data_IF_049218099266
#
_entry.id   IF_049218099266
#
_cell.length_a   1.000
_cell.length_b   1.000
_cell.length_c   1.000
_cell.angle_alpha   90.00
_cell.angle_beta   90.00
_cell.angle_gamma   90.00
#
_symmetry.space_group_name_H-M   'P 1'
#
loop_
_entity.id
_entity.type
_entity.pdbx_description
1 polymer ?
#
# COMPACT_ATOMS: atom_id res chain seq x y z
N UNK A 1 -2.98 -15.14 13.94
CA UNK A 1 -3.49 -14.97 12.52
C UNK A 1 -4.65 -15.45 12.62
N UNK A 2 -5.32 -14.30 12.29
CA UNK A 2 -7.06 -14.65 12.04
C UNK A 2 -7.47 -14.61 10.71
N UNK A 3 -7.82 -15.92 10.35
CA UNK A 3 -7.87 -16.39 8.58
C UNK A 3 -8.59 -15.48 8.13
N UNK A 4 -9.75 -14.73 8.56
CA UNK A 4 -10.55 -14.16 8.02
C UNK A 4 -10.11 -12.69 7.03
N UNK A 5 -9.04 -12.05 8.20
CA UNK A 5 -8.81 -10.60 7.96
C UNK A 5 -7.87 -10.77 6.92
N UNK A 6 -6.81 -11.88 6.86
CA UNK A 6 -6.08 -11.81 6.16
C UNK A 6 -6.62 -12.32 4.24
N UNK A 7 -7.92 -13.11 4.38
CA UNK A 7 -8.87 -12.88 3.05
C UNK A 7 -9.21 -11.57 2.60
N UNK A 8 -10.01 -10.94 3.77
CA UNK A 8 -10.48 -10.07 3.50
C UNK A 8 -9.19 -8.88 3.21
N UNK A 9 -7.92 -8.62 3.37
CA UNK A 9 -7.27 -8.49 3.26
C UNK A 9 -6.35 -8.35 1.68
N UNK A 10 -6.89 -9.76 1.92
CA UNK A 10 -6.03 -10.10 -0.06
C UNK A 10 -6.90 -9.51 -0.91
N UNK A 11 -8.52 -9.79 -0.99
CA UNK A 11 -9.23 -9.23 -1.55
C UNK A 11 -9.30 -7.29 -2.04
N UNK A 12 -8.89 -6.66 -1.03
CA UNK A 12 -9.39 -5.60 -1.08
C UNK A 12 -7.51 -4.92 -1.88
N UNK A 13 -6.81 -5.85 -2.02
CA UNK A 13 -5.43 -5.60 -3.07
C UNK A 13 -6.08 -5.88 -4.23
N UNK A 14 -6.75 -7.25 -4.83
CA UNK A 14 -6.92 -7.71 -5.37
C UNK A 14 -8.19 -6.65 -6.45
N UNK A 15 -9.19 -5.99 -5.54
CA UNK A 15 -9.62 -4.86 -6.41
C UNK A 15 -9.16 -3.72 -7.04
N UNK A 16 -8.05 -3.66 -5.72
CA UNK A 16 -7.32 -2.64 -6.58
C UNK A 16 -6.78 -2.41 -7.86
N UNK A 17 -6.36 -3.82 -7.84
CA UNK A 17 -5.54 -4.31 -8.90
C UNK A 17 -6.96 -4.39 -10.19
N UNK A 18 -8.16 -5.07 -9.81
CA UNK A 18 -9.10 -5.09 -11.02
C UNK A 18 -9.70 -3.93 -11.52
N UNK A 19 -9.62 -2.46 -10.65
CA UNK A 19 -10.43 -1.54 -11.27
C UNK A 19 -9.07 -0.84 -11.49
N UNK A 20 -7.97 -1.08 -11.89
CA UNK A 20 -6.50 -0.50 -12.50
C UNK A 20 -6.18 0.66 -11.64
N UNK A 21 -6.32 0.66 -9.99
CA UNK A 21 -6.28 1.72 -9.46
C UNK A 21 -4.75 1.76 -9.07
N UNK A 22 -4.34 0.26 -8.27
CA UNK A 22 -2.95 0.29 -7.97
C UNK A 22 -2.37 -1.04 -7.34
N UNK A 23 -1.59 -1.52 -7.91
CA UNK A 23 -1.03 -2.83 -7.24
C UNK A 23 -0.48 -2.67 -5.82
N UNK A 24 -0.61 -3.88 -5.00
CA UNK A 24 -0.36 -3.02 -3.11
C UNK A 24 0.22 -4.42 -2.98
N UNK A 25 1.34 -4.37 -2.40
CA UNK A 25 1.78 -4.99 -1.37
C UNK A 25 2.41 -4.85 0.05
N UNK A 26 1.94 -5.39 0.72
CA UNK A 26 2.33 -5.48 2.73
C UNK A 26 3.11 -6.60 2.76
N UNK A 27 4.49 -6.02 3.31
CA UNK A 27 5.32 -7.00 4.07
C UNK A 27 5.68 -6.55 5.40
N UNK A 28 5.44 -7.67 6.07
CA UNK A 28 5.73 -7.81 7.51
C UNK A 28 7.36 -8.52 7.94
N UNK A 29 8.40 -7.78 8.18
CA UNK A 29 9.71 -8.15 7.88
C UNK A 29 10.68 -7.09 9.12
N UNK A 30 11.63 -8.11 10.04
CA UNK A 30 12.22 -8.15 10.57
C UNK A 30 13.90 -7.49 10.26
N UNK A 31 14.45 -6.51 10.80
CA UNK A 31 15.79 -6.58 10.49
C UNK A 31 16.02 -5.77 9.09
N UNK A 32 15.51 -5.01 8.56
CA UNK A 32 15.76 -3.95 7.79
C UNK A 32 16.63 -2.98 7.89
N UNK A 33 17.68 -2.69 7.76
CA UNK A 33 18.54 -1.44 8.18
C UNK A 33 18.21 -0.25 7.09
N UNK A 34 17.40 -0.53 5.80
CA UNK A 34 17.36 0.78 5.26
C UNK A 34 15.97 0.60 4.34
N UNK A 35 14.79 1.12 5.12
CA UNK A 35 13.55 0.61 4.67
C UNK A 35 13.21 1.16 4.05
N UNK A 36 13.00 2.47 3.68
CA UNK A 36 12.56 3.42 2.23
C UNK A 36 13.34 2.79 1.23
N UNK A 37 14.59 2.44 0.95
CA UNK A 37 15.22 2.03 0.04
C UNK A 37 14.71 0.50 -0.45
N UNK A 38 14.77 -0.16 0.64
CA UNK A 38 14.01 -1.69 0.59
C UNK A 38 12.93 -1.90 0.24
N UNK A 39 11.68 -1.21 0.75
CA UNK A 39 10.53 -0.91 0.40
C UNK A 39 10.26 -0.64 -1.60
N UNK A 40 11.22 0.57 -1.98
CA UNK A 40 11.28 1.09 -3.08
C UNK A 40 12.12 -0.32 -4.17
N UNK A 41 13.11 -0.87 -3.70
CA UNK A 41 13.42 -2.01 -4.53
C UNK A 41 12.80 -2.79 -4.60
N UNK A 42 12.15 -3.21 -3.18
CA UNK A 42 11.17 -4.47 -3.34
C UNK A 42 9.94 -4.46 -4.26
N UNK A 43 9.20 -3.05 -4.64
CA UNK A 43 8.42 -2.54 -5.47
C UNK A 43 9.06 -3.27 -6.88
N UNK A 44 10.09 -2.58 -7.25
CA UNK A 44 10.65 -2.52 -8.45
C UNK A 44 10.59 -4.01 -8.98
N UNK A 45 11.58 -4.50 -7.79
CA UNK A 45 11.96 -5.97 -8.28
C UNK A 45 10.86 -7.07 -8.53
N UNK A 46 9.55 -6.97 -8.56
CA UNK A 46 8.08 -7.25 -8.12
C UNK A 46 7.36 -6.78 -9.36
N UNK A 47 8.43 -5.58 -9.55
CA UNK A 47 7.57 -4.69 -10.92
C UNK A 47 6.28 -4.49 -11.04
N UNK A 48 5.96 -3.77 -9.64
CA UNK A 48 4.39 -3.42 -9.34
C UNK A 48 3.74 -2.20 -10.41
N UNK A 49 2.92 -1.93 -10.57
CA UNK A 49 2.15 -1.30 -11.14
C UNK A 49 2.81 -0.67 -12.75
N UNK A 50 3.29 -1.85 -13.59
CA UNK A 50 3.81 -1.58 -14.78
C UNK A 50 2.70 -1.98 -15.66
N UNK A 51 1.64 -0.54 -16.73
CA UNK A 51 1.57 -0.89 -17.96
C UNK A 51 2.28 -0.72 -18.84
N UNK A 52 3.25 -2.18 -19.51
CA UNK A 52 3.08 -2.03 -20.95
C UNK A 52 4.41 -1.04 -21.27
N UNK A 53 5.05 -1.23 -22.21
CA UNK A 53 6.32 0.07 -22.63
C UNK A 53 5.67 1.07 -23.03
N UNK A 54 4.62 1.35 -22.33
CA UNK A 54 3.88 3.04 -22.73
C UNK A 54 4.88 4.06 -21.84
N UNK A 55 4.97 5.45 -22.36
CA UNK A 55 5.80 6.16 -21.85
C UNK A 55 5.12 7.78 -21.00
N UNK A 56 3.00 7.09 -20.71
CA UNK A 56 2.34 7.91 -20.09
C UNK A 56 1.60 7.05 -18.65
N UNK A 57 2.46 7.31 -17.66
CA UNK A 57 1.39 6.94 -16.37
C UNK A 57 1.62 5.78 -15.60
N UNK A 58 2.93 4.87 -16.24
CA UNK A 58 3.10 2.86 -15.62
C UNK A 58 4.09 3.19 -14.51
N UNK A 59 3.00 2.99 -13.38
CA UNK A 59 3.69 2.70 -11.83
C UNK A 59 3.03 2.75 -10.84
N UNK A 60 1.87 2.22 -10.41
CA UNK A 60 0.63 2.41 -9.31
C UNK A 60 1.20 1.56 -8.67
N UNK A 61 2.69 0.86 -8.58
CA UNK A 61 2.71 0.23 -7.31
C UNK A 61 2.98 1.09 -5.87
N UNK A 62 2.30 0.36 -4.92
CA UNK A 62 2.36 0.43 -3.24
C UNK A 62 2.65 -0.28 -2.92
N UNK A 63 4.19 -0.11 -2.14
CA UNK A 63 4.67 -1.14 -1.05
C UNK A 63 4.59 -0.48 0.80
N UNK A 64 3.74 -1.46 1.26
CA UNK A 64 3.93 -1.15 3.00
C UNK A 64 4.51 -2.15 3.22
N UNK A 65 5.81 -1.56 4.17
CA UNK A 65 6.86 -2.01 4.68
C UNK A 65 6.73 -2.32 6.47
N UNK A 66 6.15 -3.29 7.38
CA UNK A 66 6.02 -3.15 8.10
C UNK A 66 7.14 -4.22 9.47
N UNK A 67 7.94 -3.00 10.12
CA UNK A 67 8.66 -3.91 11.00
C UNK A 67 8.74 -3.72 11.74
N UNK A 68 8.14 -5.22 13.00
CA UNK A 68 7.87 -5.51 14.38
C UNK A 68 8.62 -4.89 15.33
N UNK A 69 10.22 -4.94 14.82
CA UNK A 69 11.54 -4.86 15.44
C UNK A 69 11.49 -2.97 15.80
N UNK A 70 10.92 -2.49 14.97
CA UNK A 70 11.00 -0.74 14.62
C UNK A 70 10.72 -0.09 16.19
N UNK A 71 11.09 0.97 16.13
CA UNK A 71 9.89 2.05 16.70
C UNK A 71 9.19 2.77 15.93
N UNK A 72 9.38 3.07 14.81
CA UNK A 72 8.59 3.53 13.45
C UNK A 72 8.40 2.02 12.44
N UNK A 73 7.18 1.44 13.08
CA UNK A 73 7.26 0.54 12.20
C UNK A 73 6.61 0.36 11.04
N UNK A 74 5.80 1.66 10.58
CA UNK A 74 5.51 1.95 9.08
C UNK A 74 6.55 2.09 8.16
N UNK A 75 6.85 1.66 6.82
CA UNK A 75 7.78 2.49 5.89
C UNK A 75 7.02 2.24 4.74
N UNK A 76 6.87 2.99 3.77
CA UNK A 76 6.05 3.15 2.66
C UNK A 76 6.78 3.43 1.25
N UNK A 77 6.89 3.36 -0.13
CA UNK A 77 7.29 3.59 -1.23
C UNK A 77 5.86 3.47 -2.03
N UNK A 78 5.75 4.47 -2.98
CA UNK A 78 4.37 5.18 -3.40
C UNK A 78 5.09 4.92 -5.10
N UNK A 79 4.71 4.96 -5.99
CA UNK A 79 4.68 4.54 -7.74
C UNK A 79 4.70 5.86 -8.19
N UNK A 80 5.33 6.00 -9.33
CA UNK A 80 5.38 7.65 -9.48
C UNK A 80 3.60 8.18 -10.33
N UNK A 81 3.10 6.75 -10.69
CA UNK A 81 1.66 6.85 -11.05
C UNK A 81 0.72 7.07 -10.61
N UNK A 82 1.35 7.41 -9.59
CA UNK A 82 -0.06 7.96 -7.94
C UNK A 82 0.04 9.22 -7.59
N UNK A 83 0.56 10.32 -8.82
CA UNK A 83 1.18 11.80 -8.06
C UNK A 83 0.31 12.55 -7.15
N UNK A 84 -1.08 11.93 -6.56
CA UNK A 84 -2.37 12.47 -5.63
C UNK A 84 -2.20 11.67 -4.85
N UNK A 85 -1.73 10.80 -4.51
CA UNK A 85 -1.59 10.53 -3.19
C UNK A 85 -0.40 10.90 -2.61
N UNK A 86 -0.62 12.13 -1.80
CA UNK A 86 0.46 12.84 -1.27
C UNK A 86 0.64 12.47 0.40
N UNK A 87 1.73 13.15 0.87
CA UNK A 87 2.55 12.21 1.97
C UNK A 87 1.39 12.85 3.13
N UNK A 88 0.48 14.14 2.88
CA UNK A 88 -0.25 13.97 3.79
C UNK A 88 -1.55 12.83 3.95
N UNK A 89 -1.90 12.60 2.68
CA UNK A 89 -2.99 11.53 2.18
C UNK A 89 -2.17 10.19 3.23
N UNK A 90 -1.09 9.88 2.90
CA UNK A 90 0.03 8.64 3.44
C UNK A 90 -0.08 8.93 5.21
N UNK A 91 0.08 9.78 5.70
CA UNK A 91 -0.09 9.90 6.86
C UNK A 91 -1.46 9.56 7.56
N UNK A 92 -2.02 9.78 6.97
CA UNK A 92 -3.60 9.64 7.40
C UNK A 92 -3.52 7.99 7.60
N UNK A 93 -3.32 7.30 6.50
CA UNK A 93 -3.13 5.95 6.08
C UNK A 93 -2.84 5.10 7.35
N UNK A 94 -1.80 5.57 7.59
CA UNK A 94 -1.07 5.44 8.94
C UNK A 94 -1.15 5.43 10.44
N UNK A 95 -1.57 7.10 10.41
CA UNK A 95 -2.36 7.37 11.92
C UNK A 95 -3.24 6.17 12.23
N UNK A 96 -4.21 5.52 10.80
CA UNK A 96 -5.64 4.64 11.09
C UNK A 96 -4.83 3.77 12.05
N UNK A 97 -3.80 2.95 11.16
CA UNK A 97 -3.43 1.73 11.47
C UNK A 97 -2.21 1.33 12.35
N UNK A 98 -1.58 2.30 12.82
CA UNK A 98 -0.23 2.27 13.67
C UNK A 98 -0.40 1.83 15.13
N UNK A 99 -1.37 1.75 15.46
CA UNK A 99 -1.78 1.52 16.92
C UNK A 99 -1.89 0.01 17.05
N UNK A 100 -2.44 -0.45 16.37
CA UNK A 100 -2.91 -1.97 15.82
C UNK A 100 -0.90 -2.83 15.36
N UNK A 101 -0.14 -2.50 14.92
CA UNK A 101 1.08 -2.41 14.72
C UNK A 101 2.09 -2.52 16.14
N UNK A 102 1.75 -1.20 16.80
CA UNK A 102 2.22 -1.13 18.23
C UNK A 102 1.56 -2.02 19.17
N UNK A 103 0.25 -2.53 19.13
CA UNK A 103 0.14 -3.43 20.30
C UNK A 103 -0.05 -5.34 19.14
N UNK A 104 1.02 -5.34 18.78
CA UNK A 104 1.53 -6.52 17.49
C UNK A 104 -0.03 -7.15 16.90
N UNK A 105 -1.25 -6.35 16.93
CA UNK A 105 -1.86 -7.10 16.20
C UNK A 105 -2.09 -6.89 14.75
N UNK A 106 -1.01 -7.72 14.23
CA UNK A 106 -0.87 -7.59 12.51
C UNK A 106 -2.23 -7.52 11.83
N UNK A 107 -2.53 -8.51 12.16
CA UNK A 107 -3.94 -8.79 11.01
C UNK A 107 -4.70 -7.72 11.30
N UNK A 108 -5.03 -7.16 12.06
CA UNK A 108 -6.26 -5.90 11.68
C UNK A 108 -5.30 -4.55 11.55
N UNK A 109 -4.43 -4.59 11.86
CA UNK A 109 -3.04 -3.62 11.02
C UNK A 109 -3.30 -3.18 10.07
N UNK A 110 -2.84 -4.63 9.30
CA UNK A 110 -2.83 -5.20 7.90
C UNK A 110 -4.46 -4.60 6.81
N UNK A 111 -5.27 -5.03 7.57
CA UNK A 111 -6.84 -4.77 6.78
C UNK A 111 -7.04 -3.28 7.03
N UNK A 112 -6.93 -2.96 8.32
CA UNK A 112 -7.13 -1.40 8.63
C UNK A 112 -6.25 -0.24 7.58
N UNK A 113 -4.82 -0.94 7.39
CA UNK A 113 -4.33 -0.10 6.43
C UNK A 113 -4.31 -0.48 4.91
N UNK A 114 -5.01 -1.17 4.71
CA UNK A 114 -5.60 -1.30 2.95
C UNK A 114 -7.12 -0.89 2.69
N UNK A 115 -7.79 -0.95 3.89
CA UNK A 115 -8.86 -0.48 3.77
C UNK A 115 -9.01 1.30 3.61
N UNK A 116 -7.94 1.94 4.47
CA UNK A 116 -8.18 3.60 4.36
C UNK A 116 -6.75 3.34 2.76
N UNK A 117 -6.14 2.87 2.56
CA UNK A 117 -5.09 2.69 1.18
C UNK A 117 -6.17 2.70 0.72
N UNK A 118 -7.37 1.64 0.02
CA UNK A 118 -8.25 1.40 -0.94
C UNK A 118 -9.18 2.95 -1.14
N UNK A 119 -9.74 3.17 0.31
CA UNK A 119 -10.30 4.54 0.69
C UNK A 119 -9.87 5.81 0.17
N UNK A 120 -8.53 6.14 0.24
CA UNK A 120 -7.53 7.30 -0.44
C UNK A 120 -7.54 6.94 -1.90
N UNK A 121 -7.46 5.56 -2.88
CA UNK A 121 -7.41 5.59 -3.90
C UNK A 121 -9.21 5.96 -4.63
N UNK A 122 -9.64 5.30 -4.14
CA UNK A 122 -11.06 5.62 -4.69
C UNK A 122 -11.75 6.74 -4.79
N UNK A 123 -11.03 8.16 -3.30
CA UNK A 123 -11.48 9.15 -3.80
C UNK A 123 -11.17 9.88 -4.31
N UNK A 124 -9.90 9.88 -4.81
CA UNK A 124 -8.69 10.38 -5.32
C UNK A 124 -8.84 9.78 -6.69
N UNK A 125 -9.20 8.50 -7.71
CA UNK A 125 -8.98 8.18 -8.72
C UNK A 125 -10.67 7.88 -9.39
N UNK A 126 -11.16 6.67 -8.15
CA UNK A 126 -12.77 6.45 -8.50
C UNK A 126 -13.46 7.20 -9.08
N UNK A 127 -13.44 8.23 -9.21
CA UNK A 127 -14.60 9.35 -10.17
C UNK A 127 -14.24 9.73 -11.51
N UNK A 128 -13.23 8.92 -12.26
CA UNK A 128 -12.65 8.92 -13.52
C UNK A 128 -13.22 7.99 -13.86
N UNK A 129 -14.36 8.02 -14.05
CA UNK A 129 -15.30 7.00 -14.52
C UNK A 129 -16.53 7.77 -15.78
N UNK A 130 -16.11 8.85 -15.85
CA UNK A 130 -17.14 9.88 -17.08
C UNK A 130 -15.98 10.49 -18.04
N UNK A 131 -15.52 9.59 -19.12
CA UNK A 131 -15.40 10.71 -19.97
C UNK A 131 -16.68 10.70 -21.22
N UNK A 132 -16.83 11.57 -21.39
CA UNK A 132 -17.97 12.08 -22.51
C UNK A 132 -17.72 11.39 -23.83
#
# INVERSE_FOLDING_TARGET
MHPQNIEEASTLCQELKDQGLAEVVVLIQNGVQHPADYATHFGRWLRLGKKGLGTEGGNNGIVWLIRPDATEKITYSVGRGLPLLTSGRMVDIINASKDYFNFNNYDQGVLVLLKQTQNQLVQIYGRKGVSP
#
